data_IF_605629993522
#
_entry.id   IF_605629993522
#
_cell.length_a   1.000
_cell.length_b   1.000
_cell.length_c   1.000
_cell.angle_alpha   90.00
_cell.angle_beta   90.00
_cell.angle_gamma   90.00
#
_symmetry.space_group_name_H-M   'P 1'
#
loop_
_entity.id
_entity.type
_entity.pdbx_description
1 polymer ?
#
# COMPACT_ATOMS: atom_id res chain seq x y z
N UNK A 1 3.32 -48.54 -2.89
CA UNK A 1 3.95 -47.71 -2.91
C UNK A 1 4.12 -46.98 -3.60
N UNK A 2 3.41 -45.50 -4.14
CA UNK A 2 2.96 -45.13 -5.29
C UNK A 2 4.05 -43.86 -5.58
N UNK A 3 4.91 -44.45 -7.11
CA UNK A 3 5.69 -44.06 -7.24
C UNK A 3 5.02 -42.44 -8.09
N UNK A 4 5.06 -41.08 -7.29
CA UNK A 4 4.66 -40.29 -7.84
C UNK A 4 5.38 -40.13 -9.34
N UNK A 5 5.17 -39.30 -10.38
CA UNK A 5 5.68 -39.71 -11.33
C UNK A 5 6.03 -37.78 -11.60
N UNK A 6 7.36 -37.93 -11.53
CA UNK A 6 8.01 -36.53 -10.99
C UNK A 6 8.19 -35.55 -12.48
N UNK A 7 8.22 -36.16 -13.42
CA UNK A 7 8.56 -35.43 -14.35
C UNK A 7 6.92 -34.23 -15.32
N UNK A 8 6.00 -34.60 -15.14
CA UNK A 8 4.58 -33.52 -14.84
C UNK A 8 4.37 -32.96 -13.93
N UNK A 9 5.06 -33.34 -12.70
CA UNK A 9 4.85 -32.29 -12.35
C UNK A 9 5.77 -31.23 -11.85
N UNK A 10 6.86 -31.46 -12.47
CA UNK A 10 8.38 -30.54 -12.59
C UNK A 10 7.68 -29.67 -13.63
N UNK A 11 6.90 -29.97 -14.82
CA UNK A 11 6.64 -28.94 -15.94
C UNK A 11 5.29 -28.47 -15.18
N UNK A 12 4.72 -28.65 -14.67
CA UNK A 12 3.53 -28.01 -14.13
C UNK A 12 4.14 -26.99 -13.06
N UNK A 13 4.82 -27.14 -12.71
CA UNK A 13 5.43 -26.20 -11.66
C UNK A 13 6.15 -25.53 -12.25
N UNK A 14 7.02 -25.74 -13.52
CA UNK A 14 7.41 -24.80 -14.02
C UNK A 14 6.85 -23.56 -14.57
N UNK A 15 5.46 -24.18 -15.06
CA UNK A 15 4.77 -23.14 -15.84
C UNK A 15 3.87 -22.70 -14.90
N UNK A 16 3.70 -23.12 -13.50
CA UNK A 16 3.07 -22.29 -12.59
C UNK A 16 4.07 -20.80 -12.14
N UNK A 17 5.22 -21.55 -11.90
CA UNK A 17 6.28 -20.19 -11.62
C UNK A 17 6.29 -19.04 -12.99
N UNK A 18 6.76 -19.77 -14.17
CA UNK A 18 6.80 -18.88 -15.40
C UNK A 18 5.41 -18.04 -15.70
N UNK A 19 4.26 -18.20 -15.12
CA UNK A 19 3.10 -18.00 -15.07
C UNK A 19 2.20 -16.69 -14.30
N UNK A 20 3.41 -16.80 -12.54
CA UNK A 20 2.68 -16.27 -11.99
C UNK A 20 2.94 -14.62 -12.13
N UNK A 21 2.23 -13.65 -12.36
CA UNK A 21 2.17 -12.34 -12.43
C UNK A 21 2.44 -11.63 -11.06
N UNK A 22 3.32 -10.64 -10.75
CA UNK A 22 3.95 -10.33 -10.25
C UNK A 22 1.85 -9.43 -9.27
N UNK A 23 1.58 -9.31 -7.57
CA UNK A 23 0.86 -8.65 -7.28
C UNK A 23 1.34 -7.63 -6.84
N UNK A 24 0.66 -6.39 -7.14
CA UNK A 24 1.30 -5.06 -6.71
C UNK A 24 0.37 -4.39 -5.28
N UNK A 25 0.62 -3.65 -4.26
CA UNK A 25 -0.38 -3.37 -3.79
C UNK A 25 -0.74 -2.08 -3.84
N UNK A 26 -2.14 -1.78 -4.98
CA UNK A 26 -2.42 -0.47 -4.51
C UNK A 26 -2.63 0.67 -3.39
N UNK A 27 -2.95 1.76 -3.62
CA UNK A 27 -3.49 2.73 -3.01
C UNK A 27 -5.00 2.56 -2.54
N UNK A 28 -5.32 2.66 -0.99
CA UNK A 28 -6.98 2.91 -0.90
C UNK A 28 -7.47 4.53 -1.14
N UNK A 29 -8.53 4.71 -1.43
CA UNK A 29 -9.75 4.20 -2.00
C UNK A 29 -9.02 3.38 -3.69
N UNK A 30 -8.93 2.77 -3.85
CA UNK A 30 -8.97 1.82 -5.65
C UNK A 30 -8.67 0.88 -5.98
N UNK A 31 -8.56 0.67 -7.26
CA UNK A 31 -7.96 -1.21 -7.52
C UNK A 31 -6.33 -0.75 -7.86
N UNK A 32 -6.05 -1.86 -7.60
CA UNK A 32 -4.64 -2.29 -7.77
C UNK A 32 -3.60 -1.34 -8.98
N UNK A 33 -4.66 -1.59 -9.66
CA UNK A 33 -4.12 -0.99 -11.32
C UNK A 33 -4.38 0.59 -11.37
N UNK A 34 -4.88 1.08 -10.39
CA UNK A 34 -5.29 2.75 -10.27
C UNK A 34 -3.84 3.32 -10.50
N UNK A 35 -4.15 4.49 -11.00
CA UNK A 35 -2.65 5.64 -10.71
C UNK A 35 -3.08 5.96 -9.11
N UNK A 36 -1.34 5.93 -8.42
CA UNK A 36 -1.52 6.76 -7.40
C UNK A 36 -1.91 8.17 -7.12
N UNK A 37 -2.16 8.44 -6.07
CA UNK A 37 -3.11 10.03 -5.67
C UNK A 37 -1.47 10.50 -4.65
N UNK A 38 -1.29 11.67 -5.57
CA UNK A 38 -0.41 12.31 -4.74
C UNK A 38 -1.10 13.22 -3.63
N UNK A 39 -0.23 13.07 -2.43
CA UNK A 39 -0.41 14.34 -1.64
C UNK A 39 -0.31 15.51 -2.16
N UNK A 40 -0.95 16.43 -1.16
CA UNK A 40 -1.37 17.96 -1.88
C UNK A 40 -1.53 18.89 -0.65
N UNK A 41 -1.26 20.25 -1.11
CA UNK A 41 -1.40 21.19 -0.11
C UNK A 41 -2.64 21.67 0.18
N UNK A 42 -3.89 20.69 -0.35
CA UNK A 42 -5.45 20.31 0.03
C UNK A 42 -5.54 19.61 1.30
N UNK A 43 -4.91 18.96 1.60
CA UNK A 43 -4.41 17.09 2.75
C UNK A 43 -3.81 18.57 3.81
N UNK A 44 -4.62 17.57 5.06
CA UNK A 44 -4.59 17.74 6.33
C UNK A 44 -4.20 16.94 7.60
N UNK A 45 -3.46 16.92 7.80
CA UNK A 45 -2.62 15.85 8.99
C UNK A 45 -3.02 16.82 10.21
N UNK A 46 -4.02 15.68 10.89
CA UNK A 46 -4.78 16.24 12.57
C UNK A 46 -3.67 15.18 13.75
N UNK A 47 -3.32 16.28 14.88
CA UNK A 47 -2.33 15.31 15.52
C UNK A 47 -3.07 15.51 17.30
N UNK A 48 -3.37 14.56 17.70
CA UNK A 48 -4.16 15.47 19.04
C UNK A 48 -3.02 15.75 20.00
N UNK A 49 -2.36 16.95 20.95
CA UNK A 49 -1.31 16.81 21.84
C UNK A 49 -1.59 16.02 22.95
N UNK A 50 -0.84 15.41 23.39
CA UNK A 50 -0.79 14.14 24.52
C UNK A 50 -1.13 15.18 26.13
N UNK A 51 -0.52 16.28 26.40
CA UNK A 51 -1.10 16.84 26.94
C UNK A 51 -1.67 17.99 26.80
N UNK A 52 -2.66 18.17 26.27
CA UNK A 52 -2.86 19.61 26.00
C UNK A 52 -4.67 19.24 25.75
N UNK A 53 -5.44 20.15 25.30
CA UNK A 53 -7.07 19.93 24.76
C UNK A 53 -6.97 20.29 23.38
N UNK A 54 -5.54 20.54 23.14
CA UNK A 54 -5.52 21.00 21.39
C UNK A 54 -5.37 20.04 20.48
N UNK A 55 -5.70 20.43 19.18
CA UNK A 55 -5.10 19.59 17.85
C UNK A 55 -4.76 20.80 17.16
N UNK A 56 -3.57 19.92 16.65
CA UNK A 56 -2.44 20.89 15.47
C UNK A 56 -3.14 20.35 13.98
N UNK A 57 -2.92 21.17 13.24
CA UNK A 57 -3.30 21.06 11.71
C UNK A 57 -1.81 21.17 10.95
N UNK A 58 -1.23 20.29 10.28
CA UNK A 58 -0.46 20.31 9.60
C UNK A 58 -0.80 20.24 7.72
N UNK A 59 0.17 20.96 7.35
CA UNK A 59 0.68 20.60 5.51
C UNK A 59 1.45 19.63 5.60
N UNK A 60 0.97 18.42 4.78
CA UNK A 60 1.77 17.55 4.55
C UNK A 60 2.70 17.11 3.46
N UNK A 61 2.33 18.47 2.86
CA UNK A 61 4.00 18.43 1.60
C UNK A 61 5.13 18.85 2.01
N UNK A 62 4.80 19.93 2.68
CA UNK A 62 5.94 20.73 3.41
C UNK A 62 6.35 20.74 4.73
N UNK A 63 5.02 19.72 5.54
CA UNK A 63 5.77 19.54 7.23
C UNK A 63 5.55 20.75 7.74
N UNK A 64 4.41 22.14 7.15
CA UNK A 64 3.84 23.16 7.46
C UNK A 64 2.95 23.17 8.82
N UNK A 65 2.90 23.72 9.95
CA UNK A 65 1.69 23.76 10.79
C UNK A 65 0.81 25.04 10.04
N UNK A 66 0.05 24.79 9.98
CA UNK A 66 -1.45 25.67 9.62
C UNK A 66 -1.83 26.29 10.73
N UNK A 67 -2.28 25.52 11.48
CA UNK A 67 -3.08 25.86 12.79
C UNK A 67 -3.32 25.53 14.23
N UNK A 68 -3.70 25.44 15.06
CA UNK A 68 -4.20 24.58 16.63
C UNK A 68 -5.43 25.24 16.60
N UNK A 69 -6.47 24.40 17.52
CA UNK A 69 -7.87 24.05 17.37
C UNK A 69 -7.80 23.54 19.11
#
# INVERSE_FOLDING_TARGET
MMKIPSFPLAVMTCALIAGSMSAFAGQIPGKASASDIPVSHQDRVYAAEQFSNTVSVTDPVDNKLLGVI
#
